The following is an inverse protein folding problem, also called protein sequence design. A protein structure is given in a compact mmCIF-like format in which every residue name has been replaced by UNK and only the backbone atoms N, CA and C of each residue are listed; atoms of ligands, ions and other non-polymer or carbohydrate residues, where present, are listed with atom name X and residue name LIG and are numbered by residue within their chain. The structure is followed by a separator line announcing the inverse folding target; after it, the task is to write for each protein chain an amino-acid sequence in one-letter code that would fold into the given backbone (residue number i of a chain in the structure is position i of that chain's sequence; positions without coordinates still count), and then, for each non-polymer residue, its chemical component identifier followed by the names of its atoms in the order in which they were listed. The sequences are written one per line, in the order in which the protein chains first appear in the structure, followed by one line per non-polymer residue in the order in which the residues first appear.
data_IF_791394986174
#
_entry.id   IF_791394986174
#
_cell.length_a   1.000
_cell.length_b   1.000
_cell.length_c   1.000
_cell.angle_alpha   90.00
_cell.angle_beta   90.00
_cell.angle_gamma   90.00
#
_symmetry.space_group_name_H-M   'P 1'
#
loop_
_entity.id
_entity.type
_entity.pdbx_description
1 polymer ?
#
# COMPACT_ATOMS: atom_id res chain seq x y z
N UNK A 1 -17.33 5.39 -25.01
CA UNK A 1 -17.31 5.89 -23.33
C UNK A 1 -15.95 5.31 -22.71
N UNK A 2 -14.95 6.25 -22.17
CA UNK A 2 -14.02 6.02 -21.39
C UNK A 2 -14.28 6.12 -19.99
N UNK A 3 -14.66 4.70 -18.95
CA UNK A 3 -14.96 4.84 -17.94
C UNK A 3 -13.39 4.99 -17.30
N UNK A 4 -13.15 5.63 -16.30
CA UNK A 4 -11.49 5.70 -15.24
C UNK A 4 -11.92 4.38 -14.59
N UNK A 5 -10.91 3.71 -14.88
CA UNK A 5 -10.40 2.76 -13.86
C UNK A 5 -10.20 3.19 -12.28
N UNK A 6 -10.71 2.23 -11.77
CA UNK A 6 -10.79 2.33 -10.00
C UNK A 6 -9.23 2.54 -9.51
N UNK A 7 -8.79 3.38 -8.53
CA UNK A 7 -7.63 3.53 -7.87
C UNK A 7 -7.38 3.00 -6.35
N UNK A 8 -6.85 1.92 -6.40
CA UNK A 8 -6.54 1.25 -5.19
C UNK A 8 -4.81 1.44 -4.70
N UNK A 9 -5.09 2.31 -3.71
CA UNK A 9 -3.68 2.12 -3.22
C UNK A 9 -3.54 1.10 -2.28
N UNK A 10 -1.76 0.74 -2.01
CA UNK A 10 -1.75 -0.49 -1.05
C UNK A 10 -0.88 0.32 -0.19
N UNK A 11 -0.85 0.56 1.12
CA UNK A 11 0.35 1.03 1.97
C UNK A 11 0.94 0.00 2.47
N UNK A 12 1.85 -0.39 2.71
CA UNK A 12 3.07 -1.64 3.11
C UNK A 12 3.45 -2.28 1.70
N UNK A 13 4.97 -2.29 1.17
CA UNK A 13 5.26 -2.97 -0.36
C UNK A 13 6.25 -4.24 0.48
N UNK A 14 5.76 -4.85 1.73
CA UNK A 14 6.66 -5.92 2.39
C UNK A 14 5.98 -7.38 1.28
N UNK A 15 6.08 -8.11 1.83
CA UNK A 15 5.52 -9.69 1.19
C UNK A 15 3.75 -9.73 0.73
N UNK A 16 3.45 -9.35 2.17
CA UNK A 16 1.65 -8.94 1.53
C UNK A 16 1.24 -8.35 1.03
N UNK A 17 2.16 -6.83 1.01
CA UNK A 17 1.30 -6.06 0.09
C UNK A 17 1.97 -5.60 -1.00
N UNK A 18 2.95 -6.43 -1.70
CA UNK A 18 3.09 -6.42 -2.90
C UNK A 18 2.58 -7.83 -3.33
N UNK A 19 2.38 -8.47 -2.70
CA UNK A 19 1.93 -10.02 -3.02
C UNK A 19 0.53 -9.99 -3.69
N UNK A 20 -0.32 -8.90 -2.78
CA UNK A 20 -1.71 -8.08 -2.76
C UNK A 20 -1.24 -7.23 -4.29
N UNK A 21 -1.09 -6.05 -4.31
CA UNK A 21 -0.61 -5.55 -5.22
C UNK A 21 -0.58 -6.06 -6.94
N UNK A 22 0.05 -7.29 -6.90
CA UNK A 22 0.51 -8.35 -8.20
C UNK A 22 -0.81 -8.81 -8.02
N UNK A 23 -1.21 -9.45 -7.39
CA UNK A 23 -2.86 -10.26 -7.89
C UNK A 23 -4.00 -9.33 -8.23
N UNK A 24 -4.05 -7.73 -7.68
CA UNK A 24 -4.77 -6.81 -7.99
C UNK A 24 -5.15 -6.67 -9.41
N UNK A 25 -3.69 -6.19 -9.67
CA UNK A 25 -2.77 -5.65 -10.78
C UNK A 25 -3.47 -6.97 -11.97
N UNK A 26 -2.85 -8.07 -11.69
CA UNK A 26 -3.65 -9.20 -12.67
C UNK A 26 -4.79 -9.53 -13.40
N UNK A 27 -5.80 -9.45 -12.11
CA UNK A 27 -7.05 -9.15 -12.14
C UNK A 27 -7.70 -7.87 -12.82
N UNK A 28 -6.81 -7.25 -12.86
CA UNK A 28 -7.47 -5.99 -13.58
C UNK A 28 -8.58 -5.03 -12.77
N UNK A 29 -8.50 -4.85 -11.38
CA UNK A 29 -9.30 -4.48 -10.52
C UNK A 29 -9.42 -3.07 -10.31
N UNK A 30 -8.31 -2.39 -10.41
CA UNK A 30 -7.90 -0.96 -10.69
C UNK A 30 -6.37 -0.97 -10.67
N UNK A 31 -5.80 0.44 -11.12
CA UNK A 31 -4.84 0.93 -11.05
C UNK A 31 -4.44 1.35 -9.38
N UNK A 32 -3.06 0.59 -9.64
CA UNK A 32 -2.47 0.06 -8.32
C UNK A 32 -1.63 1.06 -7.65
N UNK A 33 -1.36 1.64 -6.60
CA UNK A 33 -0.29 2.93 -6.42
C UNK A 33 -0.27 2.22 -4.45
N UNK A 34 1.20 1.50 -4.97
CA UNK A 34 2.19 1.17 -3.83
C UNK A 34 2.71 2.30 -2.79
N UNK A 35 2.72 1.80 -1.91
CA UNK A 35 3.64 2.66 -0.99
C UNK A 35 4.10 1.79 -0.25
N UNK A 36 5.29 2.31 0.47
CA UNK A 36 6.16 1.79 1.37
C UNK A 36 7.16 2.91 2.07
N UNK A 37 7.20 2.71 3.14
CA UNK A 37 8.68 3.89 3.77
C UNK A 37 10.14 3.16 3.83
N UNK A 38 10.60 2.20 3.37
CA UNK A 38 11.78 1.97 3.02
C UNK A 38 11.91 2.11 1.24
N UNK A 39 12.84 3.24 1.28
CA UNK A 39 13.56 3.69 0.11
C UNK A 39 13.50 3.24 -1.15
N UNK A 40 13.11 3.01 -2.46
CA UNK A 40 13.37 2.68 -3.70
C UNK A 40 12.26 1.23 -3.57
N UNK A 41 11.70 0.54 -2.79
CA UNK A 41 11.41 -0.37 -2.29
C UNK A 41 9.97 -0.47 -3.37
N UNK A 42 9.20 0.28 -3.50
CA UNK A 42 7.94 0.35 -3.82
C UNK A 42 7.81 0.55 -5.38
N UNK A 43 9.01 1.80 -5.84
CA UNK A 43 9.06 2.04 -6.98
C UNK A 43 9.59 0.33 -7.50
N UNK A 44 10.58 -0.21 -7.24
CA UNK A 44 11.01 -1.02 -7.83
C UNK A 44 10.43 -1.48 -8.01
N UNK A 45 9.49 -2.69 -6.83
CA UNK A 45 8.41 -3.41 -7.13
C UNK A 45 7.22 -2.94 -8.24
N UNK A 46 6.90 -1.49 -7.90
CA UNK A 46 5.95 -1.56 -9.41
C UNK A 46 6.66 -1.62 -10.68
N UNK A 47 7.81 -1.63 -10.79
CA UNK A 47 8.81 -1.30 -11.98
C UNK A 47 8.76 -3.09 -12.30
N UNK A 48 9.33 -3.82 -11.63
CA UNK A 48 8.92 -5.23 -12.03
C UNK A 48 7.19 -5.74 -12.48
N UNK A 49 6.56 -5.36 -12.01
CA UNK A 49 5.04 -5.65 -12.35
C UNK A 49 4.66 -4.95 -13.79
N UNK A 50 5.17 -3.48 -13.75
CA UNK A 50 4.60 -3.19 -15.18
C UNK A 50 5.39 -3.90 -16.39
N UNK A 51 6.95 -4.39 -15.66
CA UNK A 51 7.62 -5.14 -16.87
C UNK A 51 7.13 -6.32 -17.07
N UNK A 52 6.13 -7.26 -16.65
CA UNK A 52 6.07 -8.17 -16.52
C UNK A 52 4.49 -8.40 -16.81
N UNK A 53 3.78 -7.22 -16.72
CA UNK A 53 2.05 -7.03 -17.34
C UNK A 53 1.98 -7.44 -18.88
N UNK A 54 3.13 -7.55 -19.97
CA UNK A 54 2.53 -7.99 -21.22
C UNK A 54 2.65 -9.85 -20.94
N UNK A 55 3.65 -9.82 -20.19
CA UNK A 55 3.61 -11.60 -20.42
C UNK A 55 2.47 -12.27 -19.09
N UNK A 56 1.84 -11.44 -18.05
CA UNK A 56 0.99 -11.74 -17.52
C UNK A 56 -0.66 -11.47 -18.09
N UNK A 57 -0.72 -10.57 -19.05
CA UNK A 57 -1.55 -10.43 -19.99
C UNK A 57 -2.71 -9.39 -19.20
N UNK A 58 -1.93 -8.13 -18.44
CA UNK A 58 -2.87 -7.42 -17.92
C UNK A 58 -1.95 -6.21 -18.21
N UNK A 59 -2.92 -5.38 -18.05
CA UNK A 59 -2.49 -3.44 -18.67
C UNK A 59 -2.77 -2.31 -16.92
N UNK A 60 -3.02 -3.01 -16.21
CA UNK A 60 -3.31 -2.23 -15.01
C UNK A 60 -1.75 -1.29 -14.57
N UNK A 61 -2.19 -0.06 -14.61
CA UNK A 61 -0.88 0.63 -14.37
C UNK A 61 -0.62 0.67 -12.78
N UNK A 62 0.49 0.46 -12.69
CA UNK A 62 1.07 0.17 -10.91
C UNK A 62 2.19 1.19 -10.88
N UNK A 63 2.35 1.77 -9.79
CA UNK A 63 3.06 2.91 -9.59
C UNK A 63 3.06 2.94 -8.06
N UNK A 64 4.85 2.70 -7.85
CA UNK A 64 4.86 2.91 -6.38
C UNK A 64 5.72 4.68 -5.61
N UNK A 65 5.61 4.44 -4.51
CA UNK A 65 6.27 6.00 -3.62
C UNK A 65 6.77 5.68 -2.68
N UNK A 66 8.23 5.92 -2.08
CA UNK A 66 8.79 5.66 -0.97
C UNK A 66 7.75 6.89 0.01
N UNK A 67 7.68 6.66 1.15
CA UNK A 67 6.91 7.58 1.78
C UNK A 67 7.60 8.39 2.45
N UNK A 68 8.95 8.34 2.61
CA UNK A 68 9.89 9.64 2.90
C UNK A 68 10.10 10.81 2.61
N UNK A 69 9.50 10.40 0.99
CA UNK A 69 9.80 11.63 -0.19
C UNK A 69 8.26 12.17 -0.01
N UNK A 70 8.88 13.57 0.04
CA UNK A 70 8.62 14.95 0.15
C UNK A 70 6.92 14.79 -0.94
N UNK A 71 5.96 14.95 0.21
CA UNK A 71 4.37 15.18 -0.29
C UNK A 71 4.14 13.34 -1.30
N UNK A 72 4.56 12.06 -1.03
CA UNK A 72 4.46 10.82 -0.83
C UNK A 72 3.03 10.51 -1.34
N UNK A 73 2.48 11.04 -0.30
CA UNK A 73 1.48 10.27 0.55
C UNK A 73 0.24 11.34 0.19
N UNK A 74 0.25 12.27 -1.24
CA UNK A 74 -0.82 13.28 -1.40
C UNK A 74 -1.05 12.41 -2.86
N UNK A 75 -0.42 11.44 -3.06
CA UNK A 75 -0.35 10.59 -4.51
C UNK A 75 -1.97 9.54 -3.60
N UNK A 76 -1.87 9.25 -3.05
CA UNK A 76 -3.24 8.45 -1.96
C UNK A 76 -4.50 9.36 -2.61
N UNK A 77 -4.66 10.31 -3.28
CA UNK A 77 -5.75 11.68 -2.97
C UNK A 77 -6.53 10.65 -4.72
N UNK A 78 -7.93 10.87 -4.04
CA UNK A 78 -8.63 9.55 -5.47
C UNK A 78 -8.79 8.51 -5.46
N UNK A 79 -7.97 8.00 -4.22
CA UNK A 79 -8.43 6.33 -3.90
C UNK A 79 -9.83 5.80 -3.75
N UNK A 80 -9.96 5.08 -4.48
CA UNK A 80 -11.48 4.15 -4.27
C UNK A 80 -11.24 3.23 -2.89
N UNK A 81 -9.92 2.79 -2.72
CA UNK A 81 -9.73 1.64 -2.18
C UNK A 81 -8.66 1.89 -1.23
N UNK A 82 -8.02 2.09 0.17
CA UNK A 82 -6.75 1.82 0.33
C UNK A 82 -6.93 0.78 1.36
N UNK A 83 -5.73 -0.30 1.14
CA UNK A 83 -5.60 -1.63 1.70
C UNK A 83 -4.24 -1.37 2.53
N UNK A 84 -4.23 -1.27 4.19
CA UNK A 84 -3.25 -1.24 4.62
C UNK A 84 -2.33 -2.17 5.23
N UNK A 85 -1.10 -2.80 4.75
CA UNK A 85 -0.71 -3.89 5.16
C UNK A 85 0.88 -3.45 5.83
N UNK A 86 0.90 -2.55 6.36
CA UNK A 86 1.65 -1.64 7.32
C UNK A 86 2.28 -1.89 8.45
N UNK A 87 3.33 -2.18 8.86
CA UNK A 87 3.34 -2.46 10.04
C UNK A 87 4.67 -3.78 10.28
N UNK A 88 5.29 -3.48 11.46
CA UNK A 88 6.38 -4.43 11.86
C UNK A 88 5.95 -6.16 11.84
N UNK A 89 7.23 -6.78 11.65
CA UNK A 89 6.66 -7.98 12.07
C UNK A 89 7.71 -8.29 13.24
N UNK A 90 7.34 -8.79 14.14
CA UNK A 90 7.96 -9.66 15.32
C UNK A 90 9.45 -9.73 14.91
N UNK A 91 10.23 -9.43 15.73
CA UNK A 91 11.67 -9.93 15.83
C UNK A 91 12.02 -10.43 16.89
N UNK A 92 13.19 -11.59 16.90
CA UNK A 92 13.16 -11.90 18.25
C UNK A 92 13.65 -11.36 19.56
N UNK A 93 13.58 -11.54 20.58
CA UNK A 93 13.79 -10.41 21.55
C UNK A 93 12.79 -9.50 21.90
N UNK A 94 11.77 -9.22 21.04
CA UNK A 94 10.69 -8.20 20.75
C UNK A 94 9.45 -8.78 21.71
N UNK A 95 8.93 -8.34 22.95
CA UNK A 95 8.02 -8.60 23.44
C UNK A 95 6.80 -7.90 22.41
N UNK A 96 5.50 -8.30 23.12
CA UNK A 96 4.17 -8.40 22.60
C UNK A 96 3.89 -6.90 22.62
N UNK A 97 3.74 -6.53 23.96
CA UNK A 97 3.75 -5.05 23.90
C UNK A 97 4.54 -3.67 23.13
N UNK A 98 6.12 -3.92 22.92
CA UNK A 98 6.73 -3.05 22.21
C UNK A 98 6.63 -3.49 20.78
N UNK A 99 5.89 -4.78 20.16
CA UNK A 99 5.30 -4.91 19.27
C UNK A 99 4.24 -3.72 18.69
N UNK A 100 3.14 -3.68 19.84
CA UNK A 100 1.36 -3.10 19.68
C UNK A 100 2.03 -1.42 19.37
N UNK A 101 2.74 -0.93 20.67
CA UNK A 101 2.97 -0.04 20.62
C UNK A 101 4.07 0.77 19.36
N UNK A 102 5.06 0.21 18.81
CA UNK A 102 5.36 0.39 17.08
C UNK A 102 4.36 0.17 15.82
N UNK A 103 3.69 -0.84 16.29
CA UNK A 103 2.51 -0.35 15.16
C UNK A 103 1.58 0.42 15.27
N UNK A 104 0.91 0.90 16.46
CA UNK A 104 -0.01 1.56 17.09
C UNK A 104 0.64 3.09 16.52
N UNK A 105 1.71 3.30 16.02
CA UNK A 105 2.64 4.50 16.15
C UNK A 105 2.41 4.48 14.13
N UNK A 106 2.87 3.28 13.64
CA UNK A 106 2.94 2.99 12.97
C UNK A 106 1.50 3.58 11.94
N UNK A 107 0.41 2.57 12.43
CA UNK A 107 -1.05 3.42 11.96
C UNK A 107 -1.51 4.35 12.08
N UNK A 108 -1.12 5.32 13.45
CA UNK A 108 -1.75 6.85 13.72
C UNK A 108 -1.35 7.52 12.51
N UNK A 109 0.46 7.25 11.54
CA UNK A 109 0.68 8.14 10.95
C UNK A 109 -0.13 7.99 9.65
N UNK A 110 -0.18 6.47 9.49
CA UNK A 110 -1.01 5.94 7.94
C UNK A 110 -2.08 6.68 7.91
N UNK A 111 -2.61 6.68 9.09
CA UNK A 111 -4.75 7.19 9.43
C UNK A 111 -4.65 8.75 9.30
N UNK A 112 -3.68 9.39 9.88
CA UNK A 112 -3.79 10.80 9.59
C UNK A 112 -3.92 11.20 8.36
N UNK A 113 -2.86 10.63 7.17
CA UNK A 113 -1.99 10.71 5.95
C UNK A 113 -3.36 10.55 5.46
N UNK A 114 -4.18 9.48 5.66
CA UNK A 114 -5.83 8.85 4.43
C UNK A 114 -6.55 9.88 4.90
N UNK A 115 -6.88 10.78 5.66
CA UNK A 115 -7.36 11.09 6.90
C UNK A 115 -7.59 12.39 5.93
N UNK A 116 -6.30 12.98 5.54
CA UNK A 116 -5.86 14.19 5.05
C UNK A 116 -5.86 14.44 3.34
N UNK A 117 -5.63 13.14 2.72
CA UNK A 117 -5.38 12.99 1.24
C UNK A 117 -6.47 12.49 0.21
N UNK A 118 -7.56 11.62 1.52
CA UNK A 118 -8.22 10.41 0.71
C UNK A 118 -9.67 10.24 1.53
N UNK A 119 -9.95 10.81 2.47
CA UNK A 119 -11.02 10.74 3.61
C UNK A 119 -12.28 9.78 2.79
N UNK A 120 -12.58 10.11 1.75
CA UNK A 120 -13.89 9.33 0.71
C UNK A 120 -13.18 7.56 0.76
N UNK A 121 -12.19 7.23 0.93
CA UNK A 121 -12.08 6.09 0.60
C UNK A 121 -12.09 5.07 1.43
N UNK A 122 -12.64 3.89 0.69
CA UNK A 122 -12.47 2.27 1.88
C UNK A 122 -11.85 2.19 2.10
N UNK A 123 -11.13 2.29 3.64
CA UNK A 123 -10.06 1.82 4.19
C UNK A 123 -10.25 -0.31 4.43
N UNK A 124 -9.18 -0.81 4.30
CA UNK A 124 -9.26 -2.73 4.40
C UNK A 124 -7.62 -2.45 5.58
N UNK A 125 -8.02 -3.01 6.41
CA UNK A 125 -6.50 -3.00 7.08
C UNK A 125 -6.46 -4.23 7.15
N UNK A 126 -5.22 -4.77 7.06
CA UNK A 126 -4.57 -6.09 7.32
C UNK A 126 -3.09 -6.21 8.00
N UNK A 127 -3.39 -5.81 9.13
CA UNK A 127 -2.31 -5.27 10.23
C UNK A 127 -2.13 -6.32 11.32
N UNK A 128 -1.29 -6.47 12.52
CA UNK A 128 -1.18 -7.72 13.34
C UNK A 128 -0.81 -6.67 14.39
N UNK A 129 -1.73 -6.97 15.52
CA UNK A 129 -2.80 -7.42 16.10
C UNK A 129 -3.74 -6.64 15.20
N UNK A 130 -4.98 -7.35 14.96
CA UNK A 130 -5.99 -6.58 14.10
C UNK A 130 -6.68 -5.98 15.09
N UNK A 131 -7.15 -5.82 16.34
CA UNK A 131 -7.66 -5.47 17.12
C UNK A 131 -7.12 -4.13 17.96
N UNK A 132 -5.93 -3.34 17.13
CA UNK A 132 -5.66 -1.74 17.65
C UNK A 132 -6.37 -1.16 17.28
#
# INVERSE_FOLDING_TARGET
MHMARRKISVIGAGNVGASLAQFLAVRELGDIYLFDVVDGVPEGKALDMREGAPHWGYDSAVVGFTTTDKDAYKHLAGSDVIVVTAGLARKPGMSRDDLLNKNLQIMKDVGENIKKHAPDAVIVVVSNPADI
#
